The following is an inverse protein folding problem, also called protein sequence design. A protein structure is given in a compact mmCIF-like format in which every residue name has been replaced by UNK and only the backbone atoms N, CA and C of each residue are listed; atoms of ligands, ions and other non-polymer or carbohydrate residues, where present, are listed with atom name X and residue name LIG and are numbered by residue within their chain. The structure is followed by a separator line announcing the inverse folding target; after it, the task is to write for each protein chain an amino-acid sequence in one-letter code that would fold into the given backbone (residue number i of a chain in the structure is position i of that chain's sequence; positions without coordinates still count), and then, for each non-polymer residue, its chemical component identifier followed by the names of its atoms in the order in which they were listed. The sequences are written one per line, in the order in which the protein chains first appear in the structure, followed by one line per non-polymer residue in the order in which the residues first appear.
data_IF_253127301153
#
_entry.id   IF_253127301153
#
_cell.length_a   1.000
_cell.length_b   1.000
_cell.length_c   1.000
_cell.angle_alpha   90.00
_cell.angle_beta   90.00
_cell.angle_gamma   90.00
#
_symmetry.space_group_name_H-M   'P 1'
#
loop_
_entity.id
_entity.type
_entity.pdbx_description
1 polymer ?
#
# COMPACT_ATOMS: atom_id res chain seq x y z
N UNK A 1 30.48 7.26 -2.09
CA UNK A 1 29.84 6.61 -1.36
C UNK A 1 28.95 5.89 -2.39
N UNK A 2 29.01 4.00 -1.44
CA UNK A 2 28.79 3.53 -2.17
C UNK A 2 27.26 2.77 -1.84
N UNK A 3 26.05 3.06 -3.21
CA UNK A 3 25.15 2.28 -2.50
C UNK A 3 24.81 0.80 -2.15
N UNK A 4 24.26 0.63 -0.73
CA UNK A 4 23.75 -0.96 -0.84
C UNK A 4 22.69 -1.23 -0.92
N UNK A 5 21.22 -0.46 -0.87
CA UNK A 5 20.33 -0.92 -0.93
C UNK A 5 19.52 -0.33 -1.90
N UNK A 6 18.69 -1.17 -2.66
CA UNK A 6 18.01 -0.98 -4.10
C UNK A 6 16.28 -1.14 -3.71
N UNK A 7 15.56 -0.39 -3.73
CA UNK A 7 14.19 -0.37 -3.62
C UNK A 7 13.47 -0.12 -4.76
N UNK A 8 12.70 -1.33 -5.73
CA UNK A 8 12.11 -1.21 -6.23
C UNK A 8 10.82 -1.29 -6.74
N UNK A 9 10.11 -0.33 -7.67
CA UNK A 9 8.81 -0.14 -7.35
C UNK A 9 7.95 -1.12 -7.96
N UNK A 10 6.81 -1.63 -8.42
CA UNK A 10 6.85 -3.16 -8.83
C UNK A 10 5.75 -2.73 -10.26
N UNK A 11 4.79 -2.33 -10.36
CA UNK A 11 4.10 -2.25 -11.14
C UNK A 11 4.22 -0.93 -12.11
N UNK A 12 4.71 -1.44 -13.28
CA UNK A 12 5.88 -0.73 -14.21
C UNK A 12 7.00 -0.29 -14.65
N UNK A 13 7.33 -1.25 -13.38
CA UNK A 13 8.60 -1.31 -13.26
C UNK A 13 9.62 -2.45 -12.78
N UNK A 14 8.59 -3.21 -12.26
CA UNK A 14 9.69 -4.66 -12.59
C UNK A 14 8.55 -5.56 -13.15
N UNK A 15 7.14 -5.22 -13.49
CA UNK A 15 6.47 -5.63 -14.32
C UNK A 15 5.05 -4.99 -15.00
N UNK A 16 4.01 -5.54 -16.19
CA UNK A 16 3.28 -5.37 -15.98
C UNK A 16 2.33 -6.26 -16.39
N UNK A 17 1.12 -5.98 -15.51
CA UNK A 17 0.37 -7.07 -15.13
C UNK A 17 0.88 -8.10 -14.92
N UNK A 18 0.65 -9.26 -15.43
CA UNK A 18 1.64 -10.62 -15.29
C UNK A 18 2.96 -10.87 -15.93
N UNK A 19 3.28 -9.82 -16.81
CA UNK A 19 4.08 -9.98 -17.66
C UNK A 19 5.70 -9.13 -16.77
N UNK A 20 6.59 -9.74 -16.66
CA UNK A 20 7.73 -9.43 -16.16
C UNK A 20 8.81 -8.35 -16.74
N UNK A 21 9.05 -7.83 -16.54
CA UNK A 21 10.17 -6.82 -17.48
C UNK A 21 11.60 -7.42 -17.41
N UNK A 22 12.07 -7.61 -18.60
CA UNK A 22 13.25 -8.88 -18.57
C UNK A 22 14.42 -7.99 -18.25
N UNK A 23 15.08 -6.73 -18.58
CA UNK A 23 15.77 -6.25 -18.12
C UNK A 23 15.94 -6.16 -16.26
N UNK A 24 14.61 -5.59 -15.73
CA UNK A 24 14.57 -5.29 -14.38
C UNK A 24 14.51 -6.68 -13.48
N UNK A 25 14.19 -7.75 -13.91
CA UNK A 25 14.53 -9.17 -13.37
C UNK A 25 16.21 -9.50 -13.68
N UNK A 26 16.89 -8.99 -14.43
CA UNK A 26 18.71 -9.18 -14.66
C UNK A 26 19.08 -8.21 -13.90
N UNK A 27 18.80 -6.96 -13.63
CA UNK A 27 19.08 -6.70 -12.76
C UNK A 27 18.94 -6.82 -11.47
N UNK A 28 18.17 -7.17 -10.57
CA UNK A 28 17.34 -7.51 -9.56
C UNK A 28 18.71 -9.16 -9.13
N UNK A 29 18.49 -9.33 -9.86
CA UNK A 29 19.31 -10.64 -10.10
C UNK A 29 20.69 -10.25 -9.68
N UNK A 30 21.27 -9.72 -10.56
CA UNK A 30 22.80 -8.97 -10.49
C UNK A 30 22.86 -8.66 -9.24
N UNK A 31 21.98 -7.76 -9.16
CA UNK A 31 22.53 -6.92 -7.86
C UNK A 31 22.62 -7.43 -6.21
N UNK A 32 20.98 -8.74 -6.22
CA UNK A 32 21.95 -9.38 -5.40
C UNK A 32 23.34 -10.23 -4.99
N UNK A 33 23.28 -10.80 -6.48
CA UNK A 33 24.54 -12.04 -6.52
C UNK A 33 25.91 -10.51 -6.30
N UNK A 34 25.79 -9.35 -6.26
CA UNK A 34 26.90 -8.22 -5.77
C UNK A 34 26.67 -7.76 -4.34
N UNK A 35 26.03 -9.03 -3.70
CA UNK A 35 25.72 -8.72 -2.36
C UNK A 35 25.06 -7.49 -1.89
N UNK A 36 24.38 -6.64 -2.30
CA UNK A 36 23.12 -5.30 -2.48
C UNK A 36 21.75 -5.90 -1.96
N UNK A 37 21.37 -5.24 -0.55
CA UNK A 37 20.17 -5.43 0.03
C UNK A 37 18.98 -5.14 -1.19
N UNK A 38 18.13 -5.79 -1.79
CA UNK A 38 17.03 -5.33 -2.83
C UNK A 38 15.44 -5.09 -1.87
N UNK A 39 14.63 -4.40 -2.32
CA UNK A 39 13.31 -4.45 -1.58
C UNK A 39 12.28 -4.12 -3.01
N UNK A 40 11.26 -4.54 -1.99
CA UNK A 40 10.13 -3.99 -3.54
C UNK A 40 9.36 -2.86 -2.41
N UNK A 41 8.92 -1.75 -3.22
CA UNK A 41 7.87 -0.83 -2.51
C UNK A 41 6.37 -1.05 -3.86
N UNK A 42 5.40 -1.42 -3.69
CA UNK A 42 4.32 -0.86 -4.19
C UNK A 42 3.50 -0.45 -3.60
N UNK A 43 2.57 0.41 -4.37
CA UNK A 43 1.81 1.44 -3.27
C UNK A 43 0.49 0.48 -3.98
N UNK A 44 -0.15 -0.91 -3.95
CA UNK A 44 -1.15 -1.60 -4.06
C UNK A 44 -1.28 -2.47 -3.02
N UNK A 45 -2.36 -1.67 -2.36
CA UNK A 45 -3.02 -2.34 -1.06
C UNK A 45 -3.69 -3.01 -1.26
N UNK A 46 -4.12 -4.01 -2.32
CA UNK A 46 -5.59 -4.75 -2.97
C UNK A 46 -5.16 -6.49 -2.21
N UNK A 47 -3.68 -6.87 -2.11
CA UNK A 47 -3.03 -8.30 -1.87
C UNK A 47 -2.27 -8.11 -0.77
N UNK A 48 -2.34 -9.50 -0.33
CA UNK A 48 -1.50 -9.98 1.03
C UNK A 48 0.15 -9.63 0.49
N UNK A 49 1.10 -9.41 1.28
CA UNK A 49 2.97 -9.73 1.07
C UNK A 49 3.07 -10.68 0.58
N UNK A 50 2.70 -12.08 1.13
CA UNK A 50 2.57 -13.12 0.65
C UNK A 50 2.60 -13.63 -1.21
N UNK A 51 1.28 -13.01 -1.38
CA UNK A 51 0.78 -13.07 -2.63
C UNK A 51 1.85 -12.00 -3.33
N UNK A 52 2.75 -11.17 -3.26
CA UNK A 52 3.24 -10.30 -4.04
C UNK A 52 4.48 -11.01 -4.06
N UNK A 53 5.46 -11.36 -3.37
CA UNK A 53 6.24 -12.55 -3.17
C UNK A 53 5.99 -14.27 -3.96
N UNK A 54 4.92 -14.48 -3.83
CA UNK A 54 5.29 -15.34 -4.96
C UNK A 54 4.27 -15.26 -6.14
N UNK A 55 3.97 -13.65 -6.60
CA UNK A 55 3.53 -13.69 -8.22
C UNK A 55 5.95 -13.05 -8.33
N UNK A 56 6.29 -12.10 -7.86
CA UNK A 56 7.76 -12.11 -8.08
C UNK A 56 8.77 -13.73 -7.79
N UNK A 57 8.20 -14.57 -7.23
CA UNK A 57 9.02 -15.92 -7.48
C UNK A 57 8.41 -16.51 -8.81
N UNK A 58 7.53 -16.46 -9.40
CA UNK A 58 6.68 -16.59 -10.73
C UNK A 58 7.40 -16.04 -11.67
N UNK A 59 8.28 -14.54 -11.23
CA UNK A 59 9.06 -13.72 -12.81
C UNK A 59 10.60 -14.28 -12.57
N UNK A 60 10.58 -14.91 -11.52
CA UNK A 60 11.99 -15.46 -11.36
C UNK A 60 12.75 -14.78 -10.18
N UNK A 61 12.27 -14.00 -9.45
CA UNK A 61 12.63 -12.78 -8.74
C UNK A 61 11.97 -13.24 -7.03
N UNK A 62 13.41 -14.01 -6.67
CA UNK A 62 13.18 -14.58 -5.28
C UNK A 62 13.46 -13.60 -4.06
N UNK A 63 12.42 -13.59 -3.11
CA UNK A 63 12.43 -12.46 -2.15
C UNK A 63 11.62 -13.04 -0.77
N UNK A 64 11.35 -12.70 0.06
CA UNK A 64 10.56 -12.82 1.05
C UNK A 64 9.48 -11.75 1.61
N UNK A 65 8.57 -11.95 2.36
CA UNK A 65 8.01 -10.84 3.30
C UNK A 65 8.37 -9.10 3.73
N UNK A 66 9.67 -10.20 4.17
CA UNK A 66 10.53 -8.57 5.23
C UNK A 66 11.34 -7.44 3.62
N UNK A 67 11.58 -8.00 2.28
CA UNK A 67 11.93 -7.36 2.07
C UNK A 67 10.51 -7.03 0.80
N UNK A 68 9.33 -7.06 0.87
CA UNK A 68 7.75 -6.66 0.37
C UNK A 68 6.87 -5.24 1.42
N UNK A 69 7.29 -3.88 0.79
CA UNK A 69 6.32 -3.02 1.71
C UNK A 69 5.25 -3.06 0.88
N UNK A 70 4.60 -3.05 1.08
CA UNK A 70 3.03 -2.68 0.33
C UNK A 70 2.32 -1.37 1.19
N UNK A 71 1.67 -0.66 0.34
CA UNK A 71 0.89 0.52 0.78
C UNK A 71 0.04 0.11 2.33
N UNK A 72 -0.44 -1.09 1.84
CA UNK A 72 -1.83 -1.63 2.83
C UNK A 72 -0.18 -1.96 4.15
N UNK A 73 0.37 -2.24 4.35
CA UNK A 73 1.79 -2.92 5.35
C UNK A 73 2.28 -1.63 5.67
N UNK A 74 2.31 -0.45 4.80
CA UNK A 74 2.92 1.49 5.20
C UNK A 74 1.44 1.71 6.28
N UNK A 75 0.49 2.19 6.05
CA UNK A 75 -0.48 2.56 6.63
C UNK A 75 -1.23 1.77 8.28
N UNK A 76 -0.48 0.26 7.64
CA UNK A 76 -0.82 -0.17 8.94
C UNK A 76 0.51 -0.34 10.13
N UNK A 77 1.15 -0.25 9.35
CA UNK A 77 2.95 0.19 10.49
C UNK A 77 2.17 1.60 11.20
N UNK A 78 1.89 2.71 10.13
CA UNK A 78 1.72 4.31 10.49
C UNK A 78 0.36 3.96 11.88
N UNK A 79 -0.63 3.14 11.48
CA UNK A 79 -1.62 3.19 12.35
C UNK A 79 -1.00 1.81 13.67
N UNK A 80 -0.44 1.84 13.88
CA UNK A 80 0.12 0.99 14.96
C UNK A 80 1.55 1.89 15.81
N UNK A 81 1.85 3.02 14.93
CA UNK A 81 3.15 3.59 15.61
C UNK A 81 1.51 4.73 16.16
N UNK A 82 0.57 4.89 15.36
CA UNK A 82 -0.82 5.48 16.28
C UNK A 82 -1.58 4.98 17.41
N UNK A 83 -0.67 3.92 17.98
CA UNK A 83 -1.60 3.08 19.30
C UNK A 83 -3.04 2.87 18.64
N UNK A 84 -3.08 2.58 17.16
CA UNK A 84 -4.52 2.24 16.80
C UNK A 84 -4.89 0.56 16.77
N UNK A 85 -4.55 -0.02 17.79
CA UNK A 85 -4.68 -1.33 18.25
C UNK A 85 -5.66 -1.23 19.30
N UNK A 86 -6.29 -2.54 18.70
CA UNK A 86 -8.07 -2.16 19.46
C UNK A 86 -9.23 -1.14 19.13
N UNK A 87 -8.71 -0.25 18.51
CA UNK A 87 -9.68 0.50 17.61
C UNK A 87 -10.51 0.15 16.33
N UNK A 88 -11.43 0.53 16.12
CA UNK A 88 -12.21 0.66 14.86
C UNK A 88 -11.75 0.82 13.75
N UNK A 89 -12.17 0.29 12.43
CA UNK A 89 -11.58 0.87 11.15
C UNK A 89 -12.80 0.55 10.06
N UNK A 90 -13.17 1.22 9.69
CA UNK A 90 -13.64 0.95 8.27
C UNK A 90 -13.15 1.22 6.92
N UNK A 91 -12.62 -0.01 6.26
CA UNK A 91 -11.88 -0.36 5.66
C UNK A 91 -12.88 -0.04 4.13
N UNK A 92 -12.05 0.71 3.30
CA UNK A 92 -12.71 0.66 1.50
C UNK A 92 -11.75 -0.08 0.94
N UNK A 93 -11.23 -1.30 0.39
CA UNK A 93 -10.00 -1.89 0.40
C UNK A 93 -10.28 -3.15 -0.21
N UNK A 94 -9.61 -3.79 -0.73
CA UNK A 94 -9.41 -5.22 -1.13
C UNK A 94 -9.25 -5.97 -0.03
N UNK A 95 -8.46 -6.98 -0.20
CA UNK A 95 -8.12 -8.54 0.93
C UNK A 95 -6.70 -7.73 1.78
N UNK A 96 -5.66 -7.49 1.00
CA UNK A 96 -4.80 -6.97 1.34
C UNK A 96 -4.29 -6.15 2.50
N UNK A 97 -5.66 -4.85 2.30
CA UNK A 97 -5.79 -3.57 3.02
C UNK A 97 -6.52 -4.00 4.62
N UNK A 98 -7.32 -5.03 4.09
CA UNK A 98 -8.20 -5.66 5.50
C UNK A 98 -7.29 -6.58 6.63
N UNK A 99 -6.10 -7.11 5.98
CA UNK A 99 -5.68 -8.14 6.27
C UNK A 99 -4.26 -7.18 7.50
N UNK A 100 -3.78 -6.56 6.89
CA UNK A 100 -2.81 -6.14 7.47
C UNK A 100 -3.23 -4.82 8.78
N UNK A 101 -4.27 -4.54 8.45
CA UNK A 101 -5.56 -3.78 9.67
C UNK A 101 -5.59 -4.56 10.58
N UNK A 102 -5.86 -5.81 10.19
CA UNK A 102 -6.47 -7.22 11.49
C UNK A 102 -5.25 -7.30 12.10
N UNK A 103 -4.16 -7.61 11.46
CA UNK A 103 -2.75 -7.78 12.25
C UNK A 103 -1.98 -6.96 12.89
N UNK A 104 -2.28 -5.68 12.95
CA UNK A 104 -2.08 -4.88 14.02
C UNK A 104 -3.53 -4.56 15.53
N UNK A 105 -3.98 -5.57 15.46
CA UNK A 105 -5.32 -5.54 16.31
C UNK A 105 -6.74 -4.86 15.91
N UNK A 106 -6.96 -4.30 14.65
CA UNK A 106 -7.95 -3.60 14.58
C UNK A 106 -8.67 -4.02 14.50
N UNK A 107 -10.15 -3.99 14.90
CA UNK A 107 -11.48 -4.29 14.62
C UNK A 107 -12.20 -3.65 13.30
N UNK A 108 -12.08 -4.53 12.31
CA UNK A 108 -12.81 -4.03 11.25
C UNK A 108 -14.65 -4.05 11.57
N UNK A 109 -14.68 -3.00 11.08
CA UNK A 109 -16.33 -2.51 11.06
C UNK A 109 -17.09 -2.96 9.62
N UNK A 110 -17.72 -3.54 9.30
CA UNK A 110 -18.62 -3.77 8.07
C UNK A 110 -19.62 -3.12 7.22
N UNK A 111 -20.24 -2.45 8.62
CA UNK A 111 -21.58 -1.24 8.33
C UNK A 111 -21.15 -0.48 9.36
N UNK A 112 -20.45 0.99 9.25
CA UNK A 112 -20.00 2.44 9.96
C UNK A 112 -21.59 2.69 10.71
N UNK A 113 -22.70 2.79 9.78
CA UNK A 113 -23.96 3.68 10.28
C UNK A 113 -24.06 3.52 11.36
N UNK A 114 -24.47 4.59 11.81
CA UNK A 114 -24.61 4.51 13.34
C UNK A 114 -23.82 4.06 14.56
N UNK A 115 -22.65 3.90 14.03
CA UNK A 115 -21.40 3.45 15.34
C UNK A 115 -20.71 4.37 14.95
N UNK A 116 -19.62 4.12 16.60
CA UNK A 116 -18.75 5.06 16.22
C UNK A 116 -17.63 4.13 15.36
N UNK A 117 -16.94 4.83 14.61
CA UNK A 117 -15.77 3.99 14.24
C UNK A 117 -14.53 5.15 14.34
N UNK A 118 -12.95 4.38 15.14
CA UNK A 118 -12.52 5.30 15.01
C UNK A 118 -11.57 5.92 13.58
N UNK A 119 -11.45 5.13 12.44
CA UNK A 119 -10.89 5.22 11.30
C UNK A 119 -11.47 5.16 10.21
N UNK A 120 -11.25 5.54 9.29
CA UNK A 120 -12.13 5.03 7.43
C UNK A 120 -10.39 4.72 7.11
N UNK A 121 -10.08 4.03 6.51
CA UNK A 121 -8.81 3.95 5.72
C UNK A 121 -9.22 3.34 4.40
N UNK A 122 -8.47 3.99 3.37
CA UNK A 122 -9.48 3.68 1.79
C UNK A 122 -7.89 3.46 0.68
N UNK A 123 -7.98 2.60 0.18
CA UNK A 123 -7.62 2.13 -1.18
C UNK A 123 -7.84 1.96 -2.25
N UNK A 124 -7.33 1.34 -3.16
CA UNK A 124 -7.78 0.48 -4.69
C UNK A 124 -9.13 -0.62 -4.11
N UNK A 125 -10.20 -0.15 -4.50
CA UNK A 125 -11.83 -1.29 -3.93
C UNK A 125 -12.25 -1.45 -5.13
N UNK A 126 -11.96 -2.66 -6.13
CA UNK A 126 -12.82 -3.40 -7.33
C UNK A 126 -14.03 -3.25 -7.58
N UNK A 127 -14.26 -3.44 -5.84
CA UNK A 127 -16.14 -3.59 -5.60
C UNK A 127 -16.34 -1.87 -4.74
N UNK A 128 -15.76 -1.19 -5.11
CA UNK A 128 -16.54 0.13 -4.99
C UNK A 128 -17.81 0.67 -5.27
N UNK A 129 -18.84 1.15 -4.69
CA UNK A 129 -19.83 1.37 -4.73
C UNK A 129 -20.61 2.69 -3.82
N UNK A 130 -21.87 3.65 -4.84
CA UNK A 130 -22.05 4.76 -3.77
C UNK A 130 -22.02 3.93 -2.60
N UNK A 131 -22.99 2.74 -1.83
CA UNK A 131 -22.98 2.84 -0.63
C UNK A 131 -21.90 2.45 0.49
N UNK A 132 -20.63 2.06 -0.30
CA UNK A 132 -19.19 2.42 0.45
C UNK A 132 -19.02 3.68 1.08
N UNK A 133 -19.55 4.39 -0.58
CA UNK A 133 -19.10 6.08 -0.31
C UNK A 133 -19.79 6.60 0.92
N UNK A 134 -21.18 6.03 0.74
CA UNK A 134 -21.89 6.66 1.88
C UNK A 134 -21.67 6.57 3.05
N UNK A 135 -20.93 5.28 3.78
CA UNK A 135 -20.93 4.61 4.77
C UNK A 135 -18.94 5.03 4.93
N UNK A 136 -18.30 5.31 3.87
CA UNK A 136 -17.31 5.87 4.53
C UNK A 136 -17.50 7.78 4.61
N UNK A 137 -18.43 8.42 4.01
CA UNK A 137 -18.78 9.57 4.63
C UNK A 137 -19.29 10.12 5.84
N UNK A 138 -20.11 9.16 5.76
CA UNK A 138 -20.79 9.15 7.14
C UNK A 138 -19.85 8.71 8.65
N UNK A 139 -18.80 8.02 8.48
CA UNK A 139 -18.14 7.66 9.43
C UNK A 139 -17.12 8.81 9.38
N UNK A 140 -16.58 9.38 8.66
CA UNK A 140 -15.60 10.61 8.36
C UNK A 140 -16.47 11.69 9.39
N UNK A 141 -18.17 12.20 8.77
CA UNK A 141 -18.45 13.11 9.42
C UNK A 141 -18.82 12.75 10.80
N UNK A 142 -18.49 11.46 11.29
CA UNK A 142 -19.03 11.19 12.86
C UNK A 142 -17.79 11.23 13.66
N UNK A 143 -16.77 12.18 13.07
CA UNK A 143 -15.44 11.72 13.25
C UNK A 143 -14.41 10.59 13.22
N UNK A 144 -14.31 9.98 12.30
CA UNK A 144 -13.34 8.94 12.17
C UNK A 144 -12.22 9.32 11.47
N UNK A 145 -11.49 9.16 11.61
CA UNK A 145 -9.63 10.13 10.63
C UNK A 145 -9.76 9.29 9.65
N UNK A 146 -9.66 9.85 8.66
CA UNK A 146 -9.81 9.51 7.00
C UNK A 146 -8.16 9.01 6.72
N UNK A 147 -7.74 8.26 6.37
CA UNK A 147 -6.27 7.62 5.88
C UNK A 147 -6.19 6.95 4.26
N UNK A 148 -5.65 7.25 3.83
CA UNK A 148 -5.32 7.16 2.25
C UNK A 148 -4.37 6.11 2.10
N UNK A 149 -4.16 5.00 1.98
CA UNK A 149 -3.07 4.04 1.34
C UNK A 149 -1.89 4.78 0.49
N UNK A 150 -2.52 5.30 -0.96
CA UNK A 150 -1.99 6.09 -1.41
C UNK A 150 -3.20 6.50 -2.29
N UNK A 151 -2.77 7.48 -3.54
CA UNK A 151 -4.08 8.49 -4.34
C UNK A 151 -3.23 8.24 -5.26
N UNK A 152 -3.00 7.01 -5.98
CA UNK A 152 -2.21 7.21 -7.74
C UNK A 152 -3.47 7.26 -8.15
N UNK A 153 -3.63 7.78 -9.62
CA UNK A 153 -5.07 8.31 -9.80
C UNK A 153 -5.29 6.95 -10.86
N UNK A 154 -3.88 6.33 -11.23
CA UNK A 154 -4.54 4.94 -11.98
C UNK A 154 -3.52 3.74 -11.89
N UNK A 155 -4.23 2.79 -12.36
CA UNK A 155 -3.34 1.36 -11.84
C UNK A 155 -2.94 1.00 -13.69
N UNK A 156 -1.40 1.09 -14.03
CA UNK A 156 -0.89 0.06 -15.22
C UNK A 156 -1.42 -1.09 -15.25
N UNK A 157 -1.78 -1.60 -16.49
CA UNK A 157 -2.30 -2.39 -16.94
C UNK A 157 -1.33 -3.06 -17.96
N UNK A 158 -1.38 -3.86 -18.89
CA UNK A 158 -0.98 -5.45 -19.27
C UNK A 158 -1.53 -4.31 -21.03
N UNK A 159 -0.66 -4.11 -22.21
CA UNK A 159 -0.53 -3.50 -23.23
C UNK A 159 -0.74 -2.04 -22.66
N UNK A 160 -0.50 -1.60 -22.17
CA UNK A 160 -0.71 0.17 -21.86
C UNK A 160 -1.26 0.53 -21.71
N UNK A 161 -2.81 -0.19 -21.05
CA UNK A 161 -3.80 0.00 -20.83
C UNK A 161 -4.02 0.65 -19.22
N UNK A 162 -4.82 1.58 -18.99
CA UNK A 162 -4.53 1.84 -17.67
C UNK A 162 -6.37 1.69 -16.99
N UNK A 163 -6.19 1.80 -15.86
CA UNK A 163 -7.83 1.36 -15.05
C UNK A 163 -7.86 2.39 -13.57
N UNK A 164 -8.64 3.15 -12.98
CA UNK A 164 -8.69 3.96 -11.83
C UNK A 164 -7.69 3.00 -11.31
N UNK A 165 -6.91 4.22 -10.69
CA UNK A 165 -6.27 3.93 -9.02
C UNK A 165 -6.98 4.01 -7.74
N UNK A 166 -6.09 3.79 -7.08
CA UNK A 166 -6.55 3.94 -5.38
C UNK A 166 -7.23 5.39 -5.16
N UNK A 167 -6.65 5.93 -5.80
CA UNK A 167 -6.65 8.11 -5.54
C UNK A 167 -8.10 8.25 -5.71
N UNK A 168 -8.54 7.45 -7.15
CA UNK A 168 -9.90 8.01 -7.73
C UNK A 168 -11.08 7.58 -6.60
N UNK A 169 -10.94 6.60 -6.18
CA UNK A 169 -11.88 6.30 -4.79
C UNK A 169 -11.72 7.03 -3.73
N UNK A 170 -10.25 7.46 -3.19
CA UNK A 170 -10.10 8.15 -2.45
C UNK A 170 -10.60 9.74 -2.44
N UNK A 171 -9.92 10.26 -3.50
CA UNK A 171 -10.73 11.58 -3.57
C UNK A 171 -12.56 11.48 -4.18
N UNK A 172 -12.85 10.85 -4.16
CA UNK A 172 -14.59 10.44 -4.31
C UNK A 172 -14.97 10.85 -2.68
N UNK A 173 -14.18 9.77 -1.87
CA UNK A 173 -14.52 10.49 -0.58
C UNK A 173 -14.21 10.91 -0.13
N UNK A 174 -13.01 11.85 -0.28
CA UNK A 174 -12.53 13.47 -0.23
C UNK A 174 -13.62 14.56 -0.41
N UNK A 175 -14.04 14.31 -1.28
CA UNK A 175 -15.26 15.08 -2.29
C UNK A 175 -16.05 15.18 -1.32
N UNK A 176 -16.99 13.94 -1.33
CA UNK A 176 -17.89 13.67 -0.50
C UNK A 176 -17.70 14.00 1.17
N UNK A 177 -17.22 13.74 1.72
CA UNK A 177 -16.83 13.95 3.19
C UNK A 177 -16.25 15.53 3.55
N UNK A 178 -15.85 16.62 2.54
CA UNK A 178 -15.33 17.75 2.84
C UNK A 178 -13.77 17.69 3.58
N UNK A 179 -13.26 16.37 3.55
CA UNK A 179 -12.11 16.35 4.05
C UNK A 179 -11.16 15.91 3.81
N UNK A 180 -9.73 16.48 4.01
CA UNK A 180 -8.57 15.98 3.74
C UNK A 180 -7.81 14.38 4.44
N UNK A 181 -7.50 13.66 3.58
CA UNK A 181 -6.90 12.12 3.86
C UNK A 181 -5.40 12.36 4.82
N UNK A 182 -5.17 11.59 5.45
CA UNK A 182 -3.73 11.50 5.64
C UNK A 182 -2.83 10.55 4.41
N UNK A 183 -1.90 10.76 4.02
CA UNK A 183 -1.40 9.89 2.73
C UNK A 183 -0.38 9.21 3.15
N UNK A 184 -0.02 8.05 3.11
CA UNK A 184 1.11 7.06 3.85
C UNK A 184 1.92 6.78 2.43
N UNK A 185 1.29 6.24 1.61
CA UNK A 185 1.98 5.50 0.36
C UNK A 185 3.05 6.42 -0.30
N UNK A 186 3.61 5.81 -1.23
CA UNK A 186 4.71 6.37 -2.12
C UNK A 186 4.00 8.09 -2.90
N UNK A 187 4.74 9.33 -2.86
CA UNK A 187 5.86 9.40 -2.04
C UNK A 187 5.85 9.91 -1.24
N UNK A 188 4.76 9.72 -0.12
CA UNK A 188 4.98 10.19 1.54
C UNK A 188 5.83 9.41 2.65
N UNK A 189 6.46 10.55 2.99
CA UNK A 189 7.83 10.28 3.80
C UNK A 189 7.39 9.07 5.09
N UNK A 190 6.36 9.04 5.47
CA UNK A 190 5.78 8.10 6.72
C UNK A 190 6.75 6.41 6.15
N UNK A 191 5.91 6.26 4.88
CA UNK A 191 6.53 4.66 4.27
C UNK A 191 7.93 4.55 3.86
N UNK A 192 8.26 5.65 3.51
CA UNK A 192 9.52 5.44 3.04
C UNK A 192 10.91 5.61 4.21
N UNK A 193 10.37 6.19 5.43
CA UNK A 193 10.88 6.25 6.32
C UNK A 193 10.98 4.99 7.43
N UNK A 194 9.68 3.85 7.27
CA UNK A 194 9.47 2.74 8.12
C UNK A 194 10.11 1.51 6.57
N UNK A 195 10.23 2.00 5.43
CA UNK A 195 11.00 0.85 4.98
C UNK A 195 12.23 0.78 5.25
N UNK A 196 13.04 2.31 5.20
CA UNK A 196 14.24 2.54 5.82
C UNK A 196 15.02 1.98 7.17
N UNK A 197 13.77 1.99 7.97
CA UNK A 197 14.20 1.70 9.48
C UNK A 197 13.91 0.10 9.31
N UNK A 198 13.11 -0.94 8.73
CA UNK A 198 13.48 -2.57 8.32
C UNK A 198 14.69 -2.43 7.83
N UNK A 199 14.68 -1.93 6.49
CA UNK A 199 16.27 -2.21 5.69
C UNK A 199 17.46 -1.33 6.78
N UNK A 200 17.33 -1.14 7.67
CA UNK A 200 18.28 -0.78 8.42
C UNK A 200 19.64 -0.02 7.44
N UNK A 201 19.29 0.85 6.69
CA UNK A 201 19.51 1.64 5.95
C UNK A 201 19.67 3.02 6.03
N UNK A 202 20.53 3.75 5.33
CA UNK A 202 20.55 5.23 5.64
C UNK A 202 20.32 5.45 3.85
N UNK A 203 18.98 6.77 4.19
CA UNK A 203 19.02 7.85 2.62
C UNK A 203 20.36 7.41 1.54
N UNK A 204 21.32 8.09 2.38
CA UNK A 204 22.32 8.43 1.32
C UNK A 204 22.80 6.75 0.90
N UNK A 205 22.45 5.73 1.36
CA UNK A 205 23.08 4.56 0.75
C UNK A 205 21.73 3.79 -0.02
N UNK A 206 21.01 4.30 -0.33
CA UNK A 206 19.91 3.75 -0.91
C UNK A 206 19.55 4.43 -2.24
N UNK A 207 18.99 3.81 -2.96
CA UNK A 207 18.52 3.99 -4.35
C UNK A 207 16.87 3.37 -4.15
N UNK A 208 16.24 4.49 -4.68
CA UNK A 208 14.65 4.48 -4.99
C UNK A 208 14.26 4.82 -6.41
#
# INVERSE_FOLDING_TARGET
MSVRTFVFDLDGVVYRGNDPIPSAVATIKTLGQLGHQVYFFTNNATKSRTSFVEKLRNMNVITDEDHVMTSAYAAALYLNEQDAGGKTAYAVGEYGLKQELSHIGMTLVDDPIGKKVDYVVAGLDRGFTYDKLNKAQQAILSGAKFIATNTDSTLPLEAGALAPGGGSIVAAIQTAAGVEPTVIGKPAMPAIQELLKIAKAAPKETVM
#
